data_IF_906025374102
#
_entry.id   IF_906025374102
#
_cell.length_a   1.000
_cell.length_b   1.000
_cell.length_c   1.000
_cell.angle_alpha   90.00
_cell.angle_beta   90.00
_cell.angle_gamma   90.00
#
_symmetry.space_group_name_H-M   'P 1'
#
loop_
_entity.id
_entity.type
_entity.pdbx_description
1 polymer ?
#
# COMPACT_ATOMS: atom_id res chain seq x y z
N UNK A 1 2.50 10.23 -19.12
CA UNK A 1 2.20 8.55 -18.53
C UNK A 1 3.57 7.98 -18.19
N UNK A 2 3.96 7.57 -17.05
CA UNK A 2 5.28 6.67 -16.87
C UNK A 2 6.31 7.57 -16.18
N UNK A 3 5.54 9.13 -16.32
CA UNK A 3 6.56 10.31 -15.46
C UNK A 3 7.71 10.49 -16.28
N UNK A 4 7.28 10.08 -17.55
CA UNK A 4 8.03 10.56 -19.32
C UNK A 4 9.27 9.45 -18.76
N UNK A 5 9.43 8.57 -18.51
CA UNK A 5 10.39 7.54 -18.09
C UNK A 5 11.85 8.47 -17.88
N UNK A 6 11.59 9.49 -16.98
CA UNK A 6 13.29 10.13 -17.32
C UNK A 6 13.89 10.41 -15.70
N UNK A 7 13.08 9.59 -14.79
CA UNK A 7 13.47 8.80 -13.42
C UNK A 7 14.61 8.10 -13.22
N UNK A 8 15.46 8.86 -12.79
CA UNK A 8 16.93 7.68 -12.21
C UNK A 8 16.82 6.56 -11.36
N UNK A 9 17.34 5.67 -11.40
CA UNK A 9 17.60 4.41 -10.89
C UNK A 9 17.33 4.63 -9.54
N UNK A 10 17.49 5.11 -9.05
CA UNK A 10 17.92 5.03 -7.28
C UNK A 10 16.51 6.17 -6.70
N UNK A 11 16.28 7.21 -7.38
CA UNK A 11 13.77 7.39 -7.17
C UNK A 11 13.54 6.53 -7.22
N UNK A 12 13.87 5.62 -8.66
CA UNK A 12 12.92 4.12 -8.27
C UNK A 12 12.99 3.85 -7.16
N UNK A 13 14.01 3.23 -6.90
CA UNK A 13 14.46 1.94 -5.88
C UNK A 13 14.01 2.88 -4.26
N UNK A 14 13.93 4.18 -4.06
CA UNK A 14 13.38 4.82 -3.04
C UNK A 14 12.41 4.69 -3.38
N UNK A 15 11.48 5.37 -4.34
CA UNK A 15 10.19 5.06 -4.45
C UNK A 15 9.34 3.80 -4.06
N UNK A 16 9.87 2.61 -4.80
CA UNK A 16 9.36 1.28 -4.36
C UNK A 16 9.85 0.50 -2.81
N UNK A 17 11.16 1.40 -1.98
CA UNK A 17 11.06 1.02 -0.92
C UNK A 17 10.39 1.77 0.19
N UNK A 18 10.26 2.85 -0.17
CA UNK A 18 9.23 4.21 0.62
C UNK A 18 7.41 3.28 0.63
N UNK A 19 7.27 2.44 -0.35
CA UNK A 19 5.65 2.04 -0.97
C UNK A 19 5.96 1.34 0.39
N UNK A 20 6.80 0.50 0.54
CA UNK A 20 7.00 -0.94 1.56
C UNK A 20 7.25 -0.76 3.24
N UNK A 21 6.72 0.85 3.31
CA UNK A 21 6.61 0.99 4.89
C UNK A 21 5.37 1.77 5.36
N UNK A 22 4.68 1.07 5.84
CA UNK A 22 3.16 1.52 6.56
C UNK A 22 3.24 1.48 8.20
N UNK A 23 2.57 2.24 8.64
CA UNK A 23 2.30 2.12 10.10
C UNK A 23 2.23 0.28 10.89
N UNK A 24 1.40 -0.40 10.08
CA UNK A 24 1.04 -1.54 10.66
C UNK A 24 2.30 -2.62 10.37
N UNK A 25 3.13 -2.88 9.28
CA UNK A 25 4.36 -3.39 8.88
C UNK A 25 5.75 -2.62 9.95
N UNK A 26 5.60 -0.99 10.15
CA UNK A 26 6.55 -0.74 11.56
C UNK A 26 6.25 -1.03 12.76
N UNK A 27 4.67 -1.22 13.06
CA UNK A 27 4.40 -2.04 13.87
C UNK A 27 5.47 -3.41 14.43
N UNK A 28 4.63 -3.96 13.41
CA UNK A 28 5.12 -5.36 13.53
C UNK A 28 6.68 -5.68 13.58
N UNK A 29 7.36 -4.96 12.59
CA UNK A 29 8.70 -4.56 13.08
C UNK A 29 9.39 -4.68 14.26
N UNK A 30 8.45 -3.55 15.07
CA UNK A 30 9.24 -3.08 16.55
C UNK A 30 8.91 -4.39 17.41
N UNK A 31 7.33 -4.97 16.75
CA UNK A 31 6.94 -6.02 17.64
C UNK A 31 8.06 -7.42 17.50
N UNK A 32 8.41 -7.61 16.28
CA UNK A 32 9.65 -8.78 15.91
C UNK A 32 10.61 -8.12 16.53
N UNK A 33 11.20 -7.09 16.61
CA UNK A 33 12.38 -6.70 17.71
C UNK A 33 12.33 -7.04 19.20
N UNK A 34 10.76 -6.91 19.59
CA UNK A 34 10.75 -7.06 21.23
C UNK A 34 10.86 -8.60 21.44
N UNK A 35 10.44 -9.35 20.51
CA UNK A 35 10.31 -10.69 20.66
C UNK A 35 11.88 -11.09 20.19
N UNK A 36 12.41 -11.02 19.38
CA UNK A 36 13.63 -11.89 19.20
C UNK A 36 14.82 -11.20 19.00
N UNK A 37 14.89 -10.21 19.75
CA UNK A 37 15.64 -8.88 19.85
C UNK A 37 16.63 -8.46 18.58
N UNK A 38 17.79 -7.90 18.54
CA UNK A 38 18.43 -8.02 17.56
C UNK A 38 18.62 -9.24 16.07
N UNK A 39 18.30 -9.82 16.67
CA UNK A 39 18.04 -10.96 15.47
C UNK A 39 16.71 -11.07 14.41
N UNK A 40 15.71 -10.52 15.01
CA UNK A 40 14.90 -10.04 13.95
C UNK A 40 15.34 -8.72 12.54
N UNK A 41 16.69 -8.50 12.95
CA UNK A 41 17.33 -7.93 11.91
C UNK A 41 17.32 -8.61 10.93
N UNK A 42 17.26 -9.95 10.76
CA UNK A 42 17.61 -11.06 9.55
C UNK A 42 16.32 -11.14 8.86
N UNK A 43 15.02 -10.74 10.04
CA UNK A 43 13.35 -11.21 9.04
C UNK A 43 13.13 -10.64 7.65
N UNK A 44 13.61 -9.44 7.79
CA UNK A 44 12.95 -8.68 6.48
C UNK A 44 14.39 -9.88 5.16
N UNK A 45 15.51 -10.18 5.52
CA UNK A 45 16.62 -9.99 4.46
C UNK A 45 16.09 -11.83 3.66
N UNK A 46 14.99 -12.52 5.00
CA UNK A 46 14.30 -14.10 4.32
C UNK A 46 13.61 -13.96 3.30
N UNK A 47 13.44 -12.89 2.80
CA UNK A 47 11.63 -12.88 1.55
C UNK A 47 12.09 -11.72 1.16
N UNK A 48 11.14 -10.28 1.74
CA UNK A 48 11.36 -9.28 1.05
C UNK A 48 12.46 -8.20 0.12
N UNK A 49 13.46 -8.58 0.73
CA UNK A 49 14.48 -7.67 -0.13
C UNK A 49 15.12 -9.07 -1.31
N UNK A 50 14.68 -10.34 -1.06
CA UNK A 50 15.31 -11.15 -2.22
C UNK A 50 14.12 -11.06 -3.06
N UNK A 51 12.71 -11.12 -2.66
CA UNK A 51 11.95 -10.91 -3.79
C UNK A 51 12.03 -10.02 -4.50
N UNK A 52 12.51 -8.82 -4.19
CA UNK A 52 12.39 -7.45 -4.94
C UNK A 52 14.01 -7.60 -6.06
N UNK A 53 14.73 -8.29 -5.11
CA UNK A 53 16.10 -8.58 -6.30
C UNK A 53 15.25 -9.64 -7.40
N UNK A 54 15.11 -10.61 -7.10
CA UNK A 54 14.36 -11.59 -8.24
C UNK A 54 13.66 -10.77 -9.30
N UNK A 55 12.54 -9.96 -9.17
CA UNK A 55 11.64 -9.45 -9.43
C UNK A 55 12.25 -8.19 -10.21
N UNK A 56 13.65 -7.33 -9.72
CA UNK A 56 14.20 -6.70 -10.59
C UNK A 56 14.77 -7.34 -11.97
N UNK A 57 15.72 -8.28 -11.24
CA UNK A 57 16.47 -9.18 -12.10
C UNK A 57 15.55 -9.83 -13.53
N UNK A 58 14.52 -10.28 -13.49
CA UNK A 58 14.05 -11.26 -13.98
C UNK A 58 12.30 -10.36 -14.88
N UNK A 59 11.51 -9.74 -14.10
CA UNK A 59 10.91 -9.46 -14.71
C UNK A 59 10.95 -8.10 -14.88
N UNK A 60 11.42 -7.09 -14.54
CA UNK A 60 11.60 -5.72 -14.92
C UNK A 60 11.85 -5.53 -16.13
N UNK A 61 12.94 -6.43 -17.17
CA UNK A 61 13.06 -5.99 -18.66
C UNK A 61 12.32 -6.53 -19.31
N UNK A 62 11.23 -7.33 -18.87
CA UNK A 62 9.68 -7.28 -19.74
C UNK A 62 8.88 -5.95 -19.40
N UNK A 63 8.93 -5.76 -18.13
CA UNK A 63 8.23 -4.81 -17.86
C UNK A 63 8.53 -3.06 -18.62
N UNK A 64 9.61 -2.87 -18.99
CA UNK A 64 9.93 -2.35 -19.39
C UNK A 64 10.01 -1.99 -20.83
N UNK A 65 9.92 -3.13 -21.75
CA UNK A 65 9.75 -3.71 -22.97
C UNK A 65 8.68 -3.58 -23.85
N UNK A 66 7.61 -4.33 -22.71
CA UNK A 66 6.66 -4.11 -22.69
C UNK A 66 5.37 -2.94 -23.27
N UNK A 67 6.23 -1.79 -22.56
CA UNK A 67 5.44 -0.37 -22.84
C UNK A 67 4.29 -0.39 -22.31
N UNK A 68 3.62 -1.60 -21.82
CA UNK A 68 2.31 -1.35 -20.64
C UNK A 68 2.13 -0.40 -19.38
N UNK A 69 1.34 -0.03 -19.23
CA UNK A 69 1.38 1.23 -18.21
C UNK A 69 0.21 0.47 -16.58
N UNK A 70 -0.04 -0.87 -17.07
CA UNK A 70 -0.65 -1.72 -16.43
C UNK A 70 -0.63 -2.86 -15.93
N UNK A 71 -0.71 -3.81 -15.18
CA UNK A 71 -0.67 -5.34 -15.15
C UNK A 71 -1.53 -6.12 -16.26
N UNK A 72 -2.96 -5.15 -16.50
CA UNK A 72 -3.64 -5.68 -17.30
C UNK A 72 -3.62 -5.45 -18.63
N UNK A 73 -2.82 -4.47 -18.98
CA UNK A 73 -2.22 -4.36 -20.09
C UNK A 73 -1.28 -5.44 -20.62
N UNK A 74 -0.11 -5.56 -19.41
CA UNK A 74 0.72 -6.31 -19.67
C UNK A 74 0.72 -7.95 -19.99
N UNK A 75 -0.84 -8.46 -19.44
CA UNK A 75 -1.35 -9.72 -19.56
C UNK A 75 -1.60 -9.93 -21.28
N UNK A 76 -2.23 -8.75 -21.54
CA UNK A 76 -1.99 -8.84 -23.19
C UNK A 76 -1.09 -9.10 -24.23
N UNK A 77 0.13 -8.77 -23.60
CA UNK A 77 1.38 -9.47 -24.16
C UNK A 77 1.65 -10.46 -23.76
N UNK A 78 0.99 -11.79 -22.80
CA UNK A 78 0.94 -12.72 -22.88
C UNK A 78 -0.22 -13.90 -23.38
N UNK A 79 -1.29 -13.67 -23.40
CA UNK A 79 -2.43 -13.87 -23.82
C UNK A 79 -3.01 -13.27 -24.88
N UNK A 80 -2.58 -12.58 -25.22
CA UNK A 80 -3.25 -11.85 -27.08
C UNK A 80 -4.49 -11.02 -26.35
N UNK A 81 -4.78 -10.54 -27.63
CA UNK A 81 -5.97 -9.07 -27.40
C UNK A 81 -6.91 -9.73 -27.29
N UNK A 82 -7.68 -11.21 -28.02
CA UNK A 82 -8.62 -11.58 -28.81
C UNK A 82 -8.59 -13.31 -27.96
N UNK A 83 -9.95 -13.57 -27.21
CA UNK A 83 -9.83 -14.82 -26.75
C UNK A 83 -10.91 -14.71 -25.94
N UNK A 84 -11.23 -15.80 -25.49
CA UNK A 84 -12.21 -16.09 -24.29
C UNK A 84 -10.95 -16.32 -23.07
N UNK A 85 -9.58 -16.75 -23.27
CA UNK A 85 -8.86 -16.93 -22.47
C UNK A 85 -8.05 -15.20 -21.85
N UNK A 86 -8.68 -14.47 -22.95
CA UNK A 86 -8.33 -13.18 -22.32
C UNK A 86 -9.03 -12.14 -21.47
N UNK A 87 -10.37 -12.55 -21.57
CA UNK A 87 -11.48 -11.74 -21.29
C UNK A 87 -11.58 -12.24 -19.85
N UNK A 88 -10.96 -13.41 -19.67
CA UNK A 88 -10.86 -14.44 -18.66
C UNK A 88 -10.23 -13.72 -17.21
N UNK A 89 -8.94 -13.62 -18.12
CA UNK A 89 -7.90 -12.96 -17.28
C UNK A 89 -8.30 -11.95 -16.79
N UNK A 90 -8.58 -10.96 -18.11
CA UNK A 90 -8.94 -9.29 -17.31
C UNK A 90 -9.80 -9.28 -16.40
N UNK A 91 -11.13 -10.32 -16.23
CA UNK A 91 -11.75 -10.02 -15.30
C UNK A 91 -11.15 -10.54 -13.72
N UNK A 92 -10.35 -11.81 -13.85
CA UNK A 92 -9.88 -11.96 -12.53
C UNK A 92 -8.87 -11.05 -12.08
N UNK A 93 -8.39 -10.34 -12.76
CA UNK A 93 -7.14 -9.06 -12.13
C UNK A 93 -7.95 -8.26 -11.66
N UNK A 94 -8.77 -7.57 -12.35
CA UNK A 94 -9.78 -6.48 -11.70
C UNK A 94 -10.33 -6.79 -10.66
N UNK A 95 -11.00 -8.24 -10.44
CA UNK A 95 -11.41 -8.93 -9.05
C UNK A 95 -10.08 -8.67 -8.11
N UNK A 96 -8.98 -9.27 -8.59
CA UNK A 96 -7.92 -9.41 -7.38
C UNK A 96 -7.35 -7.81 -7.20
N UNK A 97 -7.60 -6.69 -8.38
CA UNK A 97 -7.39 -5.73 -8.06
C UNK A 97 -7.85 -4.90 -6.96
N UNK A 98 -9.15 -5.33 -6.97
CA UNK A 98 -10.54 -4.63 -6.28
C UNK A 98 -10.41 -5.26 -4.93
N UNK A 99 -10.09 -6.64 -4.47
CA UNK A 99 -10.22 -7.16 -3.32
C UNK A 99 -8.77 -7.13 -2.84
N UNK A 100 -7.96 -6.99 -3.29
CA UNK A 100 -6.57 -6.56 -2.54
C UNK A 100 -6.59 -5.39 -2.05
N UNK A 101 -7.25 -3.76 -3.20
CA UNK A 101 -6.90 -2.32 -2.73
C UNK A 101 -8.55 -2.23 -1.17
N UNK A 102 -9.70 -3.03 -1.87
CA UNK A 102 -10.27 -2.71 -0.68
C UNK A 102 -9.71 -3.62 0.67
N UNK A 103 -8.86 -4.35 0.55
CA UNK A 103 -8.62 -5.13 1.61
C UNK A 103 -7.16 -4.25 2.23
N UNK A 104 -6.30 -3.74 1.46
CA UNK A 104 -5.26 -3.01 2.07
C UNK A 104 -5.77 -1.51 2.48
N UNK A 105 -6.74 -0.97 1.77
CA UNK A 105 -7.34 -0.04 2.34
C UNK A 105 -8.34 -0.51 3.91
N UNK A 106 -8.97 -1.57 4.45
CA UNK A 106 -9.31 -1.52 5.54
C UNK A 106 -8.33 -2.26 6.53
N UNK A 107 -7.01 -2.99 5.72
CA UNK A 107 -5.97 -2.86 6.70
C UNK A 107 -5.16 -1.14 7.59
N UNK A 108 -5.27 -0.53 6.35
CA UNK A 108 -4.27 0.66 6.71
C UNK A 108 -5.34 1.43 7.84
N UNK A 109 -6.81 1.19 7.48
CA UNK A 109 -7.74 2.04 7.77
C UNK A 109 -7.76 1.84 9.79
N UNK A 110 -7.96 0.18 10.01
CA UNK A 110 -7.42 -0.35 11.30
C UNK A 110 -6.30 -0.16 11.88
N UNK A 111 -5.25 -0.23 11.46
CA UNK A 111 -3.55 0.21 11.78
C UNK A 111 -3.79 1.09 12.30
N UNK A 112 -4.03 2.96 11.52
CA UNK A 112 -4.35 3.70 11.73
C UNK A 112 -5.09 3.97 12.91
N UNK A 113 -6.27 3.73 13.02
CA UNK A 113 -6.97 3.90 13.61
C UNK A 113 -6.76 3.76 15.01
N UNK A 114 -5.90 1.91 15.08
CA UNK A 114 -6.09 1.92 16.70
C UNK A 114 -4.36 1.93 17.08
N UNK A 115 -3.45 3.16 15.90
CA UNK A 115 -2.28 3.47 16.39
C UNK A 115 -2.19 4.88 16.75
N UNK A 116 -3.56 6.04 16.77
CA UNK A 116 -4.24 7.34 16.78
C UNK A 116 -4.43 7.05 17.91
N UNK A 117 -5.11 6.20 18.40
CA UNK A 117 -6.09 5.99 19.44
C UNK A 117 -4.87 5.80 21.17
N UNK A 118 -3.64 5.41 20.40
CA UNK A 118 -2.02 5.21 21.48
C UNK A 118 -1.63 6.56 22.13
N UNK A 119 -2.20 7.77 20.96
CA UNK A 119 -1.03 8.99 21.28
C UNK A 119 -2.47 10.26 21.13
N UNK A 120 -3.79 9.79 21.14
CA UNK A 120 -4.42 10.78 21.12
C UNK A 120 -5.31 9.95 22.05
N UNK A 121 -5.56 9.65 23.69
CA UNK A 121 -6.40 9.51 24.15
C UNK A 121 -7.94 9.50 24.39
N UNK A 122 -8.59 8.71 23.80
CA UNK A 122 -10.27 9.27 23.51
C UNK A 122 -11.15 10.12 24.46
N UNK A 123 -10.28 9.90 26.05
CA UNK A 123 -10.87 11.14 27.26
C UNK A 123 -10.46 12.74 26.70
N UNK A 124 -9.85 13.21 25.83
CA UNK A 124 -9.93 14.26 25.19
C UNK A 124 -10.85 14.81 24.10
N UNK A 125 -10.84 13.76 23.23
CA UNK A 125 -11.63 13.87 21.85
C UNK A 125 -13.21 13.64 22.45
N UNK A 126 -13.81 12.69 23.58
CA UNK A 126 -14.79 12.22 23.91
C UNK A 126 -16.03 14.19 24.40
N UNK A 127 -15.36 14.82 24.26
CA UNK A 127 -15.98 15.61 24.61
C UNK A 127 -16.36 16.88 23.09
N UNK A 128 -15.72 16.61 22.14
CA UNK A 128 -16.09 17.24 20.86
C UNK A 128 -16.87 16.37 19.95
N UNK A 129 -17.43 15.15 20.58
CA UNK A 129 -18.12 13.84 19.41
C UNK A 129 -19.43 14.03 20.26
N UNK A 130 -20.31 14.43 18.97
CA UNK A 130 -21.80 14.45 19.46
C UNK A 130 -22.33 13.41 20.37
N UNK A 131 -22.03 12.26 19.63
CA UNK A 131 -22.54 10.51 20.15
C UNK A 131 -21.87 10.04 20.77
N UNK A 132 -22.51 9.53 21.60
CA UNK A 132 -21.44 8.13 22.74
C UNK A 132 -20.96 7.04 21.54
N UNK A 133 -20.07 6.83 21.58
CA UNK A 133 -19.16 5.91 21.09
C UNK A 133 -18.59 4.72 22.00
N UNK A 134 -18.85 3.49 21.61
CA UNK A 134 -18.79 2.11 22.26
C UNK A 134 -17.23 2.15 22.39
N UNK A 135 -16.12 1.96 23.34
CA UNK A 135 -14.52 2.00 23.02
C UNK A 135 -14.59 0.84 22.16
N UNK A 136 -14.85 -0.39 21.67
CA UNK A 136 -14.62 -0.57 20.28
C UNK A 136 -14.56 -0.45 19.40
N UNK A 137 -15.20 0.85 19.39
CA UNK A 137 -15.61 1.59 17.94
C UNK A 137 -15.05 3.13 18.01
N UNK A 138 -13.80 3.59 19.09
CA UNK A 138 -13.07 4.33 19.14
C UNK A 138 -12.37 4.59 17.93
N UNK A 139 -10.92 3.22 17.63
CA UNK A 139 -10.49 3.22 16.76
C UNK A 139 -10.69 3.27 14.92
N UNK A 140 -12.18 3.16 14.90
CA UNK A 140 -12.72 3.33 14.03
C UNK A 140 -13.14 4.77 13.60
N UNK A 141 -13.55 5.42 14.55
CA UNK A 141 -13.78 6.99 13.96
C UNK A 141 -12.74 7.76 14.17
N UNK A 142 -11.16 7.52 14.67
CA UNK A 142 -10.10 7.86 13.96
C UNK A 142 -9.65 7.22 12.98
N UNK A 143 -10.01 6.33 12.63
CA UNK A 143 -9.64 5.49 11.32
C UNK A 143 -10.67 6.56 10.21
N UNK A 144 -11.87 6.75 10.47
CA UNK A 144 -12.72 7.63 9.35
C UNK A 144 -12.21 8.93 9.51
N UNK A 145 -11.78 9.90 10.34
CA UNK A 145 -11.37 11.58 10.40
C UNK A 145 -9.99 11.10 10.01
N UNK A 146 -9.22 10.13 9.92
CA UNK A 146 -7.74 10.54 8.92
C UNK A 146 -8.40 10.12 7.95
N UNK A 147 -8.94 8.97 7.49
CA UNK A 147 -8.85 8.60 6.05
C UNK A 147 -9.70 9.86 4.92
N UNK A 148 -10.73 10.11 6.21
CA UNK A 148 -11.40 11.61 4.89
C UNK A 148 -10.41 12.98 5.10
N UNK A 149 -9.40 13.03 5.31
CA UNK A 149 -8.43 14.08 5.40
C UNK A 149 -7.24 13.47 4.47
N UNK A 150 -7.22 11.87 4.23
CA UNK A 150 -6.04 11.33 2.86
C UNK A 150 -6.61 11.29 1.78
N UNK A 151 -8.27 10.95 1.80
CA UNK A 151 -9.31 11.03 0.74
C UNK A 151 -9.26 12.46 0.34
N UNK A 152 -9.52 13.66 0.82
CA UNK A 152 -9.32 15.04 0.50
C UNK A 152 -7.89 15.46 -0.18
N UNK A 153 -6.81 14.69 0.74
CA UNK A 153 -5.94 15.44 0.21
C UNK A 153 -5.47 14.87 -1.00
N UNK A 154 -5.66 13.56 -1.54
CA UNK A 154 -5.65 12.64 -2.43
C UNK A 154 -6.30 13.29 -3.62
N UNK A 155 -7.89 13.35 -3.44
CA UNK A 155 -8.09 14.29 -4.90
C UNK A 155 -8.37 15.58 -5.02
N UNK A 156 -7.53 16.44 -4.38
CA UNK A 156 -7.71 17.89 -4.27
C UNK A 156 -5.65 17.72 -5.13
N UNK A 157 -5.22 17.04 -4.45
CA UNK A 157 -3.51 16.94 -4.82
C UNK A 157 -3.23 15.91 -5.85
N UNK A 158 -4.30 14.72 -6.67
CA UNK A 158 -4.11 14.39 -7.43
C UNK A 158 -2.80 13.42 -7.63
N UNK A 159 -2.72 13.10 -8.93
CA UNK A 159 -1.07 11.87 -8.64
C UNK A 159 0.39 12.59 -8.77
N UNK A 160 0.35 13.97 -8.27
CA UNK A 160 1.34 14.61 -7.87
C UNK A 160 1.64 14.83 -6.51
N UNK A 161 0.31 14.49 -5.31
CA UNK A 161 0.20 15.17 -4.36
C UNK A 161 0.38 13.37 -3.54
N UNK A 162 0.22 12.60 -4.19
CA UNK A 162 0.53 11.05 -4.06
C UNK A 162 2.03 11.05 -3.88
N UNK A 163 2.74 11.30 -5.02
CA UNK A 163 4.22 10.95 -5.58
C UNK A 163 5.00 11.99 -4.84
N UNK A 164 4.27 13.03 -4.30
CA UNK A 164 5.25 13.89 -3.12
C UNK A 164 5.00 13.29 -1.68
N UNK A 165 4.02 12.75 -1.27
CA UNK A 165 4.13 12.23 0.00
C UNK A 165 4.49 10.43 0.21
N UNK A 166 4.96 10.29 -0.97
CA UNK A 166 5.91 8.80 -0.54
C UNK A 166 7.63 9.19 -0.89
#
# INVERSE_FOLDING_TARGET
MLGGRTLPWYKLGLSDASDMFDISGTMWMVSLCFVYGMKSIWIPWLWPVFNQVFLMMYLSRWLRRSGAATGAEWLATRFGQKGPGVWASHQVVIAFALLSCLGFLAYGFVGLGKFMEIFIPWSLVKAYVPFAVAPQYVPHVYGIVFTLFAMFYSIIGGMHSIVLGD
#
